data_IF_213458581558
#
_entry.id   IF_213458581558
#
_cell.length_a   1.000
_cell.length_b   1.000
_cell.length_c   1.000
_cell.angle_alpha   90.00
_cell.angle_beta   90.00
_cell.angle_gamma   90.00
#
_symmetry.space_group_name_H-M   'P 1'
#
loop_
_entity.id
_entity.type
_entity.pdbx_description
1 polymer ?
#
# COMPACT_ATOMS: atom_id res chain seq x y z
N UNK A 1 4.70 -24.80 -11.29
CA UNK A 1 3.35 -23.65 -11.23
C UNK A 1 4.09 -23.32 -10.14
N UNK A 2 4.60 -22.08 -9.65
CA UNK A 2 5.20 -21.30 -8.68
C UNK A 2 4.18 -21.22 -7.22
N UNK A 3 4.11 -22.14 -5.94
CA UNK A 3 2.86 -22.21 -5.57
C UNK A 3 2.86 -20.58 -5.18
N UNK A 4 1.41 -19.95 -4.55
CA UNK A 4 1.18 -18.71 -4.26
C UNK A 4 1.51 -19.34 -2.42
N UNK A 5 2.76 -18.37 -2.03
CA UNK A 5 2.93 -18.40 -0.74
C UNK A 5 1.81 -17.56 0.24
N UNK A 6 0.98 -18.02 0.82
CA UNK A 6 0.13 -17.62 1.68
C UNK A 6 0.89 -16.83 2.94
N UNK A 7 1.07 -15.57 3.09
CA UNK A 7 1.76 -14.63 4.17
C UNK A 7 0.54 -14.37 5.06
N UNK A 8 0.87 -14.38 6.04
CA UNK A 8 0.29 -13.88 7.77
C UNK A 8 -0.51 -12.83 7.64
N UNK A 9 -1.98 -12.73 8.13
CA UNK A 9 -2.47 -11.58 7.91
C UNK A 9 -2.24 -10.42 8.38
N UNK A 10 -1.19 -9.71 7.90
CA UNK A 10 -1.28 -7.92 8.09
C UNK A 10 -2.51 -7.26 7.94
N UNK A 11 -2.44 -6.35 8.77
CA UNK A 11 -4.04 -5.53 8.73
C UNK A 11 -4.41 -5.57 7.26
N UNK A 12 -5.99 -6.30 6.88
CA UNK A 12 -6.03 -6.13 5.50
C UNK A 12 -5.57 -4.58 4.70
N UNK A 13 -5.09 -4.39 3.83
CA UNK A 13 -5.26 -3.30 3.11
C UNK A 13 -6.44 -2.85 2.90
N UNK A 14 -7.61 -3.50 2.77
CA UNK A 14 -8.83 -3.22 2.94
C UNK A 14 -8.63 -2.03 4.10
N UNK A 15 -8.20 -2.17 5.27
CA UNK A 15 -8.31 -1.31 6.27
C UNK A 15 -7.79 0.04 5.93
N UNK A 16 -6.75 0.19 5.58
CA UNK A 16 -6.41 1.72 4.93
C UNK A 16 -7.61 1.79 3.59
N UNK A 17 -7.88 1.19 2.93
CA UNK A 17 -8.68 1.77 2.03
C UNK A 17 -9.97 2.21 2.47
N UNK A 18 -11.20 2.04 3.54
CA UNK A 18 -11.97 2.25 4.44
C UNK A 18 -11.21 3.12 5.19
N UNK A 19 -10.46 3.32 5.92
CA UNK A 19 -9.87 3.99 6.93
C UNK A 19 -9.69 5.76 6.01
N UNK A 20 -8.99 5.40 4.66
CA UNK A 20 -8.68 6.80 4.05
C UNK A 20 -9.68 6.63 3.01
N UNK A 21 -10.13 7.99 2.48
CA UNK A 21 -10.66 8.34 1.42
C UNK A 21 -10.07 8.64 0.42
N UNK A 22 -8.88 9.03 0.51
CA UNK A 22 -8.19 8.79 -0.70
C UNK A 22 -7.25 7.75 -1.07
N UNK A 23 -7.32 6.77 -2.06
CA UNK A 23 -6.54 5.30 -2.05
C UNK A 23 -5.01 5.64 -2.23
N UNK A 24 -4.48 6.73 -2.29
CA UNK A 24 -3.04 6.93 -2.80
C UNK A 24 -3.03 7.06 -1.48
N UNK A 25 -3.40 7.34 -0.19
CA UNK A 25 -2.85 8.10 0.85
C UNK A 25 -3.17 6.94 1.76
N UNK A 26 -3.78 5.72 1.35
CA UNK A 26 -4.54 4.39 2.06
C UNK A 26 -2.71 3.45 1.47
N UNK A 27 -2.27 3.47 0.26
CA UNK A 27 -1.20 2.82 -0.48
C UNK A 27 -0.25 3.21 0.25
N UNK A 28 0.05 4.55 1.04
CA UNK A 28 1.20 5.29 1.09
C UNK A 28 1.60 5.33 2.92
N UNK A 29 -0.01 4.80 3.62
CA UNK A 29 0.02 4.35 5.16
C UNK A 29 -0.07 2.88 4.96
N UNK A 30 -0.13 2.06 3.90
CA UNK A 30 0.04 0.46 4.15
C UNK A 30 1.22 0.37 3.92
N UNK A 31 2.48 1.50 3.17
CA UNK A 31 3.55 0.77 2.91
C UNK A 31 4.61 1.45 4.31
N UNK A 32 4.45 2.23 4.80
CA UNK A 32 4.88 3.37 6.40
C UNK A 32 4.61 2.01 7.18
N UNK A 33 3.18 1.34 7.42
CA UNK A 33 3.10 0.36 8.27
C UNK A 33 4.70 -0.44 8.35
N UNK A 34 5.78 -0.45 7.32
CA UNK A 34 6.52 -1.38 7.36
C UNK A 34 6.29 -3.03 6.71
N UNK A 35 5.20 -3.17 7.39
CA UNK A 35 4.35 -4.43 7.38
C UNK A 35 4.16 -4.93 5.62
N UNK A 36 3.83 -4.04 4.74
CA UNK A 36 3.63 -4.45 3.64
C UNK A 36 4.52 -3.56 2.46
N UNK A 37 5.22 -4.58 1.67
CA UNK A 37 6.37 -4.29 0.33
C UNK A 37 5.36 -3.59 -0.78
N UNK A 38 6.11 -2.32 -1.52
CA UNK A 38 5.25 -1.85 -2.36
C UNK A 38 4.71 -2.78 -3.40
N UNK A 39 4.98 -4.20 -3.67
CA UNK A 39 4.57 -5.28 -4.25
C UNK A 39 2.89 -5.97 -4.22
N UNK A 40 2.50 -5.88 -2.71
CA UNK A 40 1.96 -6.25 -1.94
C UNK A 40 1.16 -5.35 -1.64
N UNK A 41 1.05 -3.68 -1.55
CA UNK A 41 0.02 -2.84 -1.60
C UNK A 41 -0.36 -3.08 -3.30
N UNK A 42 0.58 -2.56 -4.31
CA UNK A 42 0.04 -2.85 -5.74
C UNK A 42 -0.88 -4.22 -6.45
N UNK A 43 -0.58 -5.46 -5.58
CA UNK A 43 -1.14 -6.16 -5.74
C UNK A 43 -2.61 -6.48 -5.42
N UNK A 44 -2.85 -5.58 -4.36
CA UNK A 44 -4.45 -5.29 -3.70
C UNK A 44 -5.09 -4.41 -4.00
N UNK A 45 -4.22 -3.13 -4.65
CA UNK A 45 -4.88 -2.23 -5.14
C UNK A 45 -5.41 -2.16 -6.71
N UNK A 46 -4.64 -3.41 -7.48
CA UNK A 46 -4.86 -3.87 -8.42
C UNK A 46 -3.98 -2.98 -9.46
N UNK A 47 -3.15 -2.03 -8.83
CA UNK A 47 -1.99 -1.22 -9.58
C UNK A 47 -0.81 -1.90 -10.00
N UNK A 48 0.16 -0.81 -10.55
CA UNK A 48 1.57 -0.97 -10.48
C UNK A 48 2.12 -0.84 -9.71
N UNK A 49 3.11 -0.94 -9.19
CA UNK A 49 4.25 -0.18 -8.28
C UNK A 49 4.71 0.99 -8.41
N UNK A 50 4.86 1.68 -9.75
CA UNK A 50 5.17 2.57 -10.00
C UNK A 50 3.68 3.79 -9.33
N UNK A 51 2.79 3.39 -8.88
CA UNK A 51 1.70 3.95 -8.54
C UNK A 51 1.87 4.02 -7.50
N UNK A 52 2.25 3.14 -6.60
CA UNK A 52 2.26 3.20 -5.32
C UNK A 52 3.17 3.67 -4.73
N UNK A 53 4.27 3.73 -5.50
CA UNK A 53 5.82 4.43 -5.44
C UNK A 53 5.61 6.39 -5.26
N UNK A 54 4.35 6.24 -6.84
CA UNK A 54 4.22 7.70 -6.58
C UNK A 54 3.44 8.53 -5.33
N UNK A 55 2.08 7.54 -5.34
CA UNK A 55 1.72 7.41 -3.80
C UNK A 55 2.32 8.20 -2.73
N UNK A 56 2.78 7.19 -2.04
CA UNK A 56 4.10 7.44 -1.26
C UNK A 56 4.82 8.80 -1.74
N UNK A 57 5.44 8.90 -2.49
CA UNK A 57 6.51 10.29 -2.28
C UNK A 57 5.35 11.54 -2.45
N UNK A 58 4.45 11.70 -2.73
CA UNK A 58 3.25 12.15 -2.59
C UNK A 58 2.63 12.65 -1.14
N UNK A 59 2.80 11.61 -0.02
CA UNK A 59 2.49 11.70 0.94
C UNK A 59 3.52 12.06 1.79
N UNK A 60 4.76 10.98 1.59
CA UNK A 60 6.02 12.05 1.91
C UNK A 60 6.01 13.41 2.05
N UNK A 61 6.01 14.04 0.88
CA UNK A 61 6.15 15.75 0.54
C UNK A 61 5.04 16.77 1.30
N UNK A 62 3.84 15.73 1.51
CA UNK A 62 2.83 16.58 2.33
C UNK A 62 2.97 16.08 3.80
N UNK A 63 3.30 15.02 4.08
CA UNK A 63 3.80 15.13 5.50
C UNK A 63 5.06 16.33 6.43
N UNK A 64 5.61 16.09 5.12
CA UNK A 64 6.77 17.54 5.31
C UNK A 64 7.09 18.52 5.03
N UNK A 65 5.59 19.01 4.94
CA UNK A 65 4.95 20.39 4.99
C UNK A 65 4.04 20.98 6.14
#
# INVERSE_FOLDING_TARGET
MPRVQYRPVAKPIDYYASRFKNPKEGMARAHLERRHTLNQVAKFFQVHYSTVSRAVKAFEAETKK
#
